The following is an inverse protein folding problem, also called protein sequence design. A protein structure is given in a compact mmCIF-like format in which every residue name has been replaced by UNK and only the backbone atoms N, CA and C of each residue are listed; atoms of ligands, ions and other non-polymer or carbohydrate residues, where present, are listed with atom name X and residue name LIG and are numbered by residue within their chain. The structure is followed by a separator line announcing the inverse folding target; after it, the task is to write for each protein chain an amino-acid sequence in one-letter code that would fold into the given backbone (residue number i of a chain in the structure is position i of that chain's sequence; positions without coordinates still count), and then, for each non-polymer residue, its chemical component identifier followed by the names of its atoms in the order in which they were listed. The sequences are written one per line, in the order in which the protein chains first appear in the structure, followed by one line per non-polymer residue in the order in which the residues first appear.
data_IF_047628194803
#
_entry.id   IF_047628194803
#
_cell.length_a   1.000
_cell.length_b   1.000
_cell.length_c   1.000
_cell.angle_alpha   90.00
_cell.angle_beta   90.00
_cell.angle_gamma   90.00
#
_symmetry.space_group_name_H-M   'P 1'
#
loop_
_entity.id
_entity.type
_entity.pdbx_description
1 polymer ?
#
# COMPACT_ATOMS: atom_id res chain seq x y z
N UNK A 1 -4.78 15.45 -16.27
CA UNK A 1 -5.79 16.46 -16.04
C UNK A 1 -6.67 16.39 -17.18
N UNK A 2 -8.17 16.61 -17.44
CA UNK A 2 -8.26 16.65 -19.16
C UNK A 2 -9.41 18.18 -18.77
N UNK A 3 -9.76 18.66 -20.11
CA UNK A 3 -10.37 19.62 -20.59
C UNK A 3 -11.87 19.32 -21.28
N UNK A 4 -12.71 19.65 -21.35
CA UNK A 4 -13.97 19.45 -21.76
C UNK A 4 -15.03 20.78 -22.37
N UNK A 5 -15.55 20.79 -23.14
CA UNK A 5 -16.23 21.94 -23.68
C UNK A 5 -17.32 22.73 -22.84
N UNK A 6 -17.54 23.90 -23.30
CA UNK A 6 -18.36 24.97 -22.38
C UNK A 6 -19.81 24.31 -22.26
N UNK A 7 -20.26 23.27 -23.16
CA UNK A 7 -21.63 23.01 -22.96
C UNK A 7 -21.85 21.17 -22.36
N UNK A 8 -20.76 20.86 -22.21
CA UNK A 8 -20.67 19.42 -22.11
C UNK A 8 -21.26 19.50 -20.51
N UNK A 9 -22.17 18.56 -19.64
CA UNK A 9 -22.52 18.03 -18.89
C UNK A 9 -21.74 17.44 -17.74
N UNK A 10 -21.74 17.81 -16.91
CA UNK A 10 -20.48 17.27 -15.52
C UNK A 10 -21.20 15.57 -15.22
N UNK A 11 -22.61 14.93 -15.55
CA UNK A 11 -22.73 14.15 -14.66
C UNK A 11 -22.72 13.02 -15.73
N UNK A 12 -22.92 12.84 -17.27
CA UNK A 12 -21.95 11.78 -18.11
C UNK A 12 -20.92 11.65 -18.15
N UNK A 13 -19.84 12.99 -18.20
CA UNK A 13 -18.36 13.05 -17.51
C UNK A 13 -18.01 12.07 -16.41
N UNK A 14 -19.01 12.30 -15.12
CA UNK A 14 -18.72 11.58 -14.14
C UNK A 14 -19.03 10.10 -13.95
N UNK A 15 -20.13 10.04 -14.41
CA UNK A 15 -20.94 8.51 -14.10
C UNK A 15 -19.61 7.83 -15.44
N UNK A 16 -19.26 8.33 -16.33
CA UNK A 16 -18.08 7.74 -17.36
C UNK A 16 -17.38 7.43 -16.73
N UNK A 17 -16.23 8.25 -16.26
CA UNK A 17 -15.17 7.78 -15.31
C UNK A 17 -15.19 7.13 -13.73
N UNK A 18 -16.63 7.65 -13.14
CA UNK A 18 -16.79 6.58 -12.01
C UNK A 18 -17.06 5.53 -12.16
N UNK A 19 -17.46 4.74 -13.44
CA UNK A 19 -17.28 3.20 -13.64
C UNK A 19 -16.03 2.78 -14.36
N UNK A 20 -15.32 3.44 -14.67
CA UNK A 20 -13.67 3.11 -15.20
C UNK A 20 -13.39 2.76 -14.01
N UNK A 21 -13.46 4.13 -12.79
CA UNK A 21 -12.60 3.62 -11.00
C UNK A 21 -13.02 2.35 -10.43
N UNK A 22 -14.56 2.07 -10.78
CA UNK A 22 -15.29 1.10 -9.86
C UNK A 22 -14.87 -0.05 -10.26
N UNK A 23 -14.71 -0.23 -11.15
CA UNK A 23 -14.69 -2.25 -11.74
C UNK A 23 -13.87 -3.14 -10.88
N UNK A 24 -13.03 -2.56 -10.01
CA UNK A 24 -12.07 -2.78 -9.21
C UNK A 24 -11.32 -2.26 -8.31
N UNK A 25 -12.39 -0.98 -6.99
CA UNK A 25 -12.33 -0.41 -6.85
C UNK A 25 -13.71 -0.20 -5.58
N UNK A 26 -13.46 0.16 -4.32
CA UNK A 26 -14.46 0.67 -3.06
C UNK A 26 -14.60 1.99 -3.28
N UNK A 27 -15.75 2.47 -2.91
CA UNK A 27 -15.62 4.03 -2.79
C UNK A 27 -15.73 4.46 -1.36
N UNK A 28 -14.39 5.07 -0.93
CA UNK A 28 -14.39 5.80 0.43
C UNK A 28 -14.81 7.20 0.67
N UNK A 29 -15.00 7.52 -0.39
CA UNK A 29 -16.01 9.25 -0.19
C UNK A 29 -16.35 9.51 -1.61
N UNK A 30 -17.54 10.16 -1.32
CA UNK A 30 -18.55 10.94 -2.76
C UNK A 30 -19.07 12.10 -2.49
N UNK A 31 -19.05 13.06 -3.15
CA UNK A 31 -19.72 14.26 -2.48
C UNK A 31 -20.63 14.95 -4.11
N UNK A 32 -21.38 15.95 -4.22
CA UNK A 32 -21.34 16.79 -5.51
C UNK A 32 -22.01 17.81 -4.91
N UNK A 33 -21.75 18.98 -5.74
CA UNK A 33 -22.08 20.31 -4.99
C UNK A 33 -21.49 20.78 -4.01
N UNK A 34 -22.68 21.69 -3.24
CA UNK A 34 -21.57 22.47 -2.28
C UNK A 34 -21.23 21.52 -0.78
N UNK A 35 -21.73 20.28 -0.76
CA UNK A 35 -21.78 19.09 0.24
C UNK A 35 -20.27 18.37 -0.12
N UNK A 36 -19.02 19.10 -0.86
CA UNK A 36 -17.72 19.05 -1.24
C UNK A 36 -17.19 19.97 -0.30
N UNK A 37 -17.86 20.89 -0.18
CA UNK A 37 -16.91 22.20 0.78
C UNK A 37 -16.41 23.30 -0.40
N UNK A 38 -15.57 24.19 0.12
CA UNK A 38 -14.47 24.85 -0.72
C UNK A 38 -14.18 24.46 -2.43
N UNK A 39 -14.32 24.89 -3.42
CA UNK A 39 -13.95 24.42 -4.63
C UNK A 39 -12.75 25.19 -4.55
N UNK A 40 -12.27 26.25 -3.70
CA UNK A 40 -11.42 27.06 -3.90
C UNK A 40 -10.02 26.24 -3.53
N UNK A 41 -10.62 25.79 -1.92
CA UNK A 41 -9.54 24.91 -0.93
C UNK A 41 -9.53 23.42 -1.63
N UNK A 42 -9.86 22.73 -2.40
CA UNK A 42 -10.22 21.88 -3.60
C UNK A 42 -9.04 22.19 -4.54
N UNK A 43 -9.06 22.98 -5.37
CA UNK A 43 -7.99 23.93 -6.58
C UNK A 43 -6.48 24.06 -5.86
N UNK A 44 -6.50 25.35 -5.14
CA UNK A 44 -5.85 25.78 -4.84
C UNK A 44 -4.80 25.16 -3.92
N UNK A 45 -5.21 24.16 -2.40
CA UNK A 45 -4.44 23.97 -1.72
C UNK A 45 -3.98 22.18 -1.24
N UNK A 46 -5.30 21.69 -2.27
CA UNK A 46 -5.31 20.05 -2.27
C UNK A 46 -4.11 19.71 -3.67
N UNK A 47 -4.83 20.13 -4.14
CA UNK A 47 -4.49 19.63 -5.72
C UNK A 47 -3.55 20.80 -6.74
N UNK A 48 -3.33 22.39 -5.65
CA UNK A 48 -2.44 23.10 -6.32
C UNK A 48 -2.70 23.49 -7.68
N UNK A 49 -3.83 23.40 -8.53
CA UNK A 49 -3.83 23.75 -10.02
C UNK A 49 -5.10 24.96 -9.84
N UNK A 50 -5.14 25.74 -10.30
CA UNK A 50 -5.93 26.99 -10.27
C UNK A 50 -7.25 26.81 -11.33
N UNK A 51 -6.63 25.78 -12.17
CA UNK A 51 -7.36 25.52 -13.73
C UNK A 51 -9.05 24.52 -12.61
N UNK A 52 -8.92 24.20 -11.77
CA UNK A 52 -9.72 23.44 -10.92
C UNK A 52 -10.60 23.96 -10.51
N UNK A 53 -10.75 26.12 -10.14
CA UNK A 53 -11.41 25.93 -9.46
C UNK A 53 -12.32 26.96 -10.01
N UNK A 54 -13.93 26.54 -9.62
CA UNK A 54 -15.53 26.54 -10.12
C UNK A 54 -16.25 27.03 -9.19
N UNK A 55 -17.16 27.23 -9.88
CA UNK A 55 -18.48 27.28 -8.62
C UNK A 55 -18.79 25.89 -7.55
N UNK A 56 -19.08 26.07 -6.33
CA UNK A 56 -19.04 24.89 -5.23
C UNK A 56 -19.94 23.91 -5.62
N UNK A 57 -21.13 24.80 -6.27
CA UNK A 57 -22.29 24.13 -6.40
C UNK A 57 -22.38 23.18 -7.90
N UNK A 58 -21.01 23.01 -8.46
CA UNK A 58 -21.04 22.08 -9.92
C UNK A 58 -19.48 22.08 -9.89
N UNK A 59 -19.43 21.10 -8.57
CA UNK A 59 -18.44 20.30 -8.24
C UNK A 59 -18.79 18.56 -8.27
N UNK A 60 -18.10 17.83 -8.55
CA UNK A 60 -17.91 16.52 -7.79
C UNK A 60 -16.87 15.72 -7.40
N UNK A 61 -16.73 15.28 -6.43
CA UNK A 61 -15.28 14.34 -6.09
C UNK A 61 -15.42 12.95 -5.73
N UNK A 62 -14.45 12.18 -5.86
CA UNK A 62 -15.34 10.50 -6.28
C UNK A 62 -13.72 10.31 -5.58
N UNK A 63 -13.39 9.57 -4.16
CA UNK A 63 -12.07 8.79 -3.48
C UNK A 63 -13.05 7.33 -3.77
N UNK A 64 -11.81 6.87 -4.34
CA UNK A 64 -11.78 5.05 -4.35
C UNK A 64 -10.47 4.44 -4.16
N UNK A 65 -10.79 3.58 -3.35
CA UNK A 65 -9.67 2.68 -2.95
C UNK A 65 -9.52 1.39 -3.37
N UNK A 66 -8.73 0.68 -4.20
CA UNK A 66 -8.45 -0.63 -5.01
C UNK A 66 -7.30 -0.87 -3.70
N UNK A 67 -7.75 -1.98 -3.14
CA UNK A 67 -6.51 -2.63 -2.66
C UNK A 67 -6.28 -4.19 -3.07
N UNK A 68 -5.43 -4.37 -3.07
CA UNK A 68 -4.12 -5.82 -3.44
C UNK A 68 -3.66 -6.09 -2.22
N UNK A 69 -3.42 -7.20 -2.17
CA UNK A 69 -2.60 -8.02 -1.11
C UNK A 69 -1.19 -6.99 0.10
N UNK A 70 -1.00 -6.20 -1.30
CA UNK A 70 0.55 -5.47 -0.45
C UNK A 70 0.47 -4.05 -0.04
N UNK A 71 -0.56 -3.41 -1.37
CA UNK A 71 -0.98 -2.06 -1.65
C UNK A 71 -2.21 -1.89 -1.27
N UNK A 72 -2.73 -0.73 -0.88
CA UNK A 72 -3.55 0.30 -1.34
C UNK A 72 -3.35 1.30 -2.44
N UNK A 73 -3.98 1.09 -3.47
CA UNK A 73 -4.23 2.27 -4.53
C UNK A 73 -5.69 2.98 -4.30
N UNK A 74 -5.38 4.39 -3.78
CA UNK A 74 -6.52 5.61 -3.87
C UNK A 74 -6.55 6.20 -4.87
N UNK A 75 -7.66 6.35 -5.30
CA UNK A 75 -7.56 6.97 -6.67
C UNK A 75 -8.47 8.21 -6.52
N UNK A 76 -8.24 9.51 -6.68
CA UNK A 76 -9.00 10.73 -6.49
C UNK A 76 -9.83 11.01 -8.09
N UNK A 77 -11.14 11.65 -8.26
CA UNK A 77 -11.62 11.89 -9.30
C UNK A 77 -12.15 13.20 -8.95
N UNK A 78 -11.57 14.37 -8.83
CA UNK A 78 -12.19 15.90 -9.03
C UNK A 78 -12.82 16.53 -10.03
N UNK A 79 -14.10 16.61 -10.54
CA UNK A 79 -14.42 17.54 -11.36
C UNK A 79 -15.25 18.47 -11.11
N UNK A 80 -15.06 19.69 -11.93
CA UNK A 80 -15.78 21.18 -11.73
C UNK A 80 -16.01 21.89 -13.36
N UNK A 81 -16.80 22.54 -13.20
CA UNK A 81 -17.13 24.18 -14.00
C UNK A 81 -16.23 25.24 -14.04
N UNK A 82 -15.14 25.70 -14.11
CA UNK A 82 -15.03 26.94 -14.27
C UNK A 82 -15.66 27.95 -14.43
N UNK A 83 -15.79 29.20 -14.09
CA UNK A 83 -15.93 30.11 -14.39
C UNK A 83 -16.03 30.91 -15.64
N UNK A 84 -14.84 30.45 -16.52
CA UNK A 84 -15.28 30.68 -17.88
C UNK A 84 -16.17 29.40 -18.67
N UNK A 85 -16.94 28.52 -18.03
CA UNK A 85 -17.68 27.51 -18.31
C UNK A 85 -16.79 26.45 -19.12
N UNK A 86 -15.63 25.93 -19.48
CA UNK A 86 -14.77 25.16 -19.53
C UNK A 86 -14.96 23.79 -18.22
N UNK A 87 -15.08 22.66 -18.46
CA UNK A 87 -15.29 21.38 -17.29
C UNK A 87 -14.20 20.76 -17.57
N UNK A 88 -13.29 20.72 -16.24
CA UNK A 88 -11.97 20.08 -15.94
C UNK A 88 -12.05 19.06 -15.15
N UNK A 89 -11.36 18.23 -15.18
CA UNK A 89 -11.23 17.09 -14.90
C UNK A 89 -9.94 16.34 -14.26
N UNK A 90 -9.68 15.98 -12.64
CA UNK A 90 -8.51 16.12 -12.13
C UNK A 90 -8.93 14.65 -11.77
N UNK A 91 -7.62 13.43 -12.44
CA UNK A 91 -7.52 11.76 -11.78
C UNK A 91 -5.90 12.37 -11.19
N UNK A 92 -5.96 11.58 -9.71
CA UNK A 92 -4.80 11.31 -9.56
C UNK A 92 -4.93 9.61 -8.88
N UNK A 93 -3.99 9.39 -9.02
CA UNK A 93 -3.36 7.85 -8.03
C UNK A 93 -2.57 8.03 -7.32
N UNK A 94 -2.65 7.69 -5.93
CA UNK A 94 -1.97 7.46 -4.99
C UNK A 94 -1.86 6.06 -4.47
N UNK A 95 -0.35 5.38 -4.62
CA UNK A 95 -0.17 4.37 -4.37
C UNK A 95 0.50 4.42 -3.11
N UNK A 96 -0.66 4.18 -1.71
CA UNK A 96 0.04 4.19 -0.61
C UNK A 96 -0.02 2.28 -0.84
N UNK A 97 1.94 2.29 -0.85
CA UNK A 97 2.36 1.19 -0.03
C UNK A 97 2.22 0.96 1.03
N UNK A 98 1.91 -0.10 1.24
CA UNK A 98 2.02 -0.69 3.18
C UNK A 98 3.53 -0.32 3.24
N UNK A 99 3.88 0.81 3.96
CA UNK A 99 5.05 1.56 4.31
C UNK A 99 5.44 0.21 5.52
N UNK A 100 6.04 -0.79 5.57
CA UNK A 100 6.25 -1.25 6.35
C UNK A 100 7.03 0.04 7.10
N UNK A 101 6.36 0.52 8.19
CA UNK A 101 6.36 2.37 9.05
C UNK A 101 7.85 1.27 9.61
N UNK A 102 9.35 2.28 9.22
CA UNK A 102 10.73 2.15 9.39
C UNK A 102 11.04 0.67 10.50
N UNK A 103 10.98 -0.43 9.60
CA UNK A 103 11.41 -1.61 10.50
C UNK A 103 12.31 -1.48 10.14
N UNK A 104 13.34 -1.36 11.46
CA UNK A 104 14.44 -1.10 11.60
C UNK A 104 15.25 -2.59 11.16
N UNK A 105 15.68 -3.06 10.30
CA UNK A 105 16.28 -4.25 10.20
C UNK A 105 17.62 -4.58 11.43
N UNK A 106 16.75 -4.98 12.38
CA UNK A 106 17.61 -5.58 14.11
C UNK A 106 18.14 -6.71 13.56
N UNK A 107 17.89 -7.54 12.89
CA UNK A 107 18.66 -8.94 12.96
C UNK A 107 18.19 -9.57 12.12
N UNK A 108 19.49 -9.87 10.85
CA UNK A 108 19.54 -10.87 9.82
C UNK A 108 20.45 -12.31 10.22
N UNK A 109 20.17 -12.59 9.37
CA UNK A 109 21.16 -13.89 9.51
C UNK A 109 20.62 -15.31 8.16
N UNK A 110 22.04 -16.17 7.98
CA UNK A 110 21.86 -17.18 6.85
C UNK A 110 20.31 -17.78 7.68
N UNK A 111 19.12 -18.72 7.08
CA UNK A 111 18.66 -19.49 7.58
C UNK A 111 19.40 -20.62 8.02
N UNK A 112 20.16 -21.69 7.95
CA UNK A 112 21.05 -21.99 8.17
C UNK A 112 21.59 -22.22 9.73
N UNK A 113 21.69 -20.98 10.31
CA UNK A 113 22.30 -20.64 11.54
C UNK A 113 21.33 -20.47 12.52
N UNK A 114 20.73 -21.67 13.08
CA UNK A 114 20.13 -21.97 13.43
C UNK A 114 20.12 -21.40 15.16
N UNK A 115 21.35 -21.61 15.62
CA UNK A 115 21.83 -21.19 17.07
C UNK A 115 21.76 -19.59 17.17
N UNK A 116 22.31 -19.35 16.47
CA UNK A 116 21.95 -17.47 15.98
C UNK A 116 20.36 -16.95 16.10
N UNK A 117 19.63 -17.63 15.51
CA UNK A 117 17.93 -17.42 15.29
C UNK A 117 17.70 -17.49 16.61
N UNK A 118 17.79 -18.68 17.58
CA UNK A 118 17.12 -18.98 18.83
C UNK A 118 17.61 -18.21 19.17
N UNK A 119 19.28 -17.90 19.68
CA UNK A 119 19.57 -16.29 20.57
C UNK A 119 18.95 -15.28 20.65
N UNK A 120 19.05 -14.85 19.22
CA UNK A 120 18.08 -14.14 18.88
C UNK A 120 16.69 -13.91 19.67
N UNK A 121 15.89 -14.79 19.31
CA UNK A 121 14.63 -14.81 19.76
C UNK A 121 14.60 -14.93 21.15
N UNK A 122 15.25 -15.47 22.18
CA UNK A 122 15.43 -15.60 23.26
C UNK A 122 15.79 -14.31 24.28
N UNK A 123 16.21 -13.64 23.36
CA UNK A 123 16.74 -12.09 23.95
C UNK A 123 15.44 -11.11 24.11
N UNK A 124 14.09 -11.01 22.85
CA UNK A 124 13.23 -10.43 22.78
C UNK A 124 12.49 -10.89 24.00
N UNK A 125 11.55 -9.81 24.11
CA UNK A 125 10.74 -9.40 25.16
C UNK A 125 8.94 -10.49 24.95
N UNK A 126 8.25 -10.64 25.59
CA UNK A 126 7.31 -11.43 25.47
C UNK A 126 6.29 -10.52 24.60
N UNK A 127 6.04 -8.84 24.85
CA UNK A 127 4.97 -8.39 23.89
C UNK A 127 5.55 -7.60 22.99
N UNK A 128 6.61 -8.04 22.29
CA UNK A 128 6.82 -7.62 21.03
C UNK A 128 6.45 -8.77 19.86
N UNK A 129 5.68 -7.95 18.95
CA UNK A 129 5.55 -8.78 18.15
C UNK A 129 6.53 -8.77 16.68
N UNK A 130 6.95 -9.89 16.65
CA UNK A 130 7.94 -10.44 15.50
C UNK A 130 8.05 -10.49 14.13
N UNK A 131 7.93 -10.26 13.15
CA UNK A 131 8.40 -10.60 11.80
C UNK A 131 9.66 -10.93 11.40
N UNK A 132 9.65 -12.00 10.62
CA UNK A 132 10.55 -13.20 10.45
C UNK A 132 10.70 -13.03 8.70
N UNK A 133 11.38 -12.39 8.15
CA UNK A 133 10.93 -12.35 6.52
C UNK A 133 11.68 -13.89 5.83
N UNK A 134 11.72 -14.64 5.45
CA UNK A 134 12.15 -15.84 4.38
C UNK A 134 12.52 -15.48 3.24
N UNK A 135 13.71 -15.38 2.69
CA UNK A 135 13.97 -15.25 1.46
C UNK A 135 14.43 -16.38 0.77
N UNK A 136 14.19 -17.04 -0.32
CA UNK A 136 14.56 -18.09 -1.39
C UNK A 136 15.51 -17.52 -2.52
N UNK A 137 16.03 -18.40 -3.40
CA UNK A 137 17.16 -17.90 -4.41
C UNK A 137 16.50 -17.56 -5.29
N UNK A 138 16.49 -15.86 -5.75
CA UNK A 138 16.34 -15.90 -7.19
C UNK A 138 16.40 -16.23 -8.12
N UNK A 139 16.91 -17.52 -8.59
CA UNK A 139 16.91 -17.93 -9.97
C UNK A 139 15.87 -19.39 -9.80
N UNK A 140 15.08 -19.41 -8.62
CA UNK A 140 13.69 -20.00 -8.57
C UNK A 140 12.83 -19.42 -9.38
N UNK A 141 11.87 -19.96 -10.17
CA UNK A 141 10.22 -19.48 -10.30
C UNK A 141 9.71 -19.18 -9.32
N UNK A 142 8.65 -18.46 -9.18
CA UNK A 142 7.89 -17.34 -8.07
C UNK A 142 7.27 -18.49 -7.16
N UNK A 143 6.87 -19.38 -8.09
CA UNK A 143 5.80 -20.80 -7.17
C UNK A 143 6.61 -21.35 -6.55
N UNK A 144 8.30 -22.25 -7.38
CA UNK A 144 9.22 -23.31 -6.77
C UNK A 144 9.81 -22.18 -5.56
N UNK A 145 9.96 -21.07 -5.60
CA UNK A 145 10.44 -19.99 -4.53
C UNK A 145 9.46 -20.15 -3.19
N UNK A 146 8.34 -20.07 -3.86
CA UNK A 146 7.65 -20.02 -2.49
C UNK A 146 7.43 -21.41 -1.84
N UNK A 147 7.33 -22.55 -2.17
CA UNK A 147 6.75 -23.93 -1.78
C UNK A 147 8.63 -24.01 -1.09
N UNK A 148 9.89 -23.71 -1.81
CA UNK A 148 11.26 -23.81 -0.80
C UNK A 148 10.97 -23.16 0.23
N UNK A 149 10.43 -22.09 0.68
CA UNK A 149 10.57 -20.69 1.18
C UNK A 149 9.37 -21.23 2.34
N UNK A 150 8.53 -22.27 1.95
CA UNK A 150 7.47 -22.56 2.87
C UNK A 150 8.33 -24.18 3.65
N UNK A 151 8.91 -24.69 2.80
CA UNK A 151 9.71 -26.05 3.51
C UNK A 151 10.68 -25.76 4.47
N UNK A 152 11.81 -24.68 3.93
CA UNK A 152 12.37 -23.59 5.17
C UNK A 152 11.69 -23.10 6.53
N UNK A 153 10.51 -22.67 6.43
CA UNK A 153 9.86 -22.37 7.53
C UNK A 153 9.23 -22.87 8.65
N UNK A 154 8.91 -24.30 8.06
CA UNK A 154 8.09 -25.63 8.74
C UNK A 154 9.63 -26.11 9.44
N UNK A 155 10.72 -26.59 8.84
CA UNK A 155 11.94 -27.00 9.15
C UNK A 155 12.48 -25.99 10.25
N UNK A 156 12.68 -24.85 10.10
CA UNK A 156 13.01 -23.88 11.28
C UNK A 156 11.42 -24.24 12.47
N UNK A 157 10.37 -23.51 12.27
CA UNK A 157 9.37 -24.30 13.31
C UNK A 157 9.53 -25.38 14.05
N UNK A 158 9.98 -26.86 13.38
CA UNK A 158 10.63 -27.52 14.13
C UNK A 158 11.54 -27.84 14.56
N UNK A 159 12.70 -26.68 14.14
CA UNK A 159 13.96 -26.77 15.21
C UNK A 159 13.86 -25.55 16.34
N UNK A 160 12.90 -24.68 16.18
CA UNK A 160 12.88 -23.55 17.56
C UNK A 160 12.10 -24.41 18.34
N UNK A 161 11.22 -25.21 18.01
CA UNK A 161 10.06 -25.85 19.44
C UNK A 161 8.89 -24.64 19.41
N UNK A 162 8.02 -25.06 19.91
CA UNK A 162 6.41 -24.54 19.53
C UNK A 162 6.46 -23.28 20.61
N UNK A 163 7.24 -23.04 21.43
CA UNK A 163 7.39 -21.89 22.72
C UNK A 163 8.02 -20.40 21.54
N UNK A 164 9.10 -20.98 20.85
CA UNK A 164 9.69 -20.00 20.06
C UNK A 164 8.63 -19.51 18.87
N UNK A 165 8.12 -20.54 18.44
CA UNK A 165 7.47 -20.24 17.24
C UNK A 165 6.46 -19.91 17.25
N UNK A 166 5.30 -19.85 18.50
CA UNK A 166 4.82 -18.91 18.35
C UNK A 166 4.87 -17.41 18.75
N UNK A 167 5.79 -17.08 19.22
CA UNK A 167 6.67 -15.69 19.20
C UNK A 167 6.57 -15.08 17.60
N UNK A 168 6.83 -15.59 17.17
CA UNK A 168 6.93 -15.52 15.77
C UNK A 168 5.71 -15.29 14.67
N UNK A 169 5.72 -14.14 13.62
CA UNK A 169 4.70 -14.39 12.12
C UNK A 169 6.02 -14.53 11.28
N UNK A 170 5.90 -15.48 10.47
CA UNK A 170 6.50 -15.96 9.34
C UNK A 170 6.24 -15.25 8.32
N UNK A 171 6.84 -14.51 7.39
CA UNK A 171 6.40 -14.00 5.96
C UNK A 171 7.19 -14.61 5.34
N UNK A 172 6.49 -15.83 4.12
CA UNK A 172 6.94 -16.16 2.86
C UNK A 172 7.82 -15.25 1.76
N UNK A 173 8.63 -14.98 1.67
CA UNK A 173 9.03 -13.98 0.57
C UNK A 173 9.45 -14.07 -0.61
N UNK A 174 9.47 -15.61 -0.80
CA UNK A 174 9.31 -16.63 -2.09
C UNK A 174 11.51 -15.90 -3.13
N UNK A 175 10.95 -16.01 -4.10
CA UNK A 175 12.11 -15.28 -5.00
C UNK A 175 12.44 -13.79 -5.12
N UNK A 176 11.50 -13.19 -4.17
CA UNK A 176 12.03 -11.77 -4.03
C UNK A 176 12.88 -11.00 -3.34
N UNK A 177 13.83 -11.99 -3.02
CA UNK A 177 15.20 -10.92 -2.61
C UNK A 177 15.93 -10.27 -3.56
N UNK A 178 16.44 -9.23 -3.40
CA UNK A 178 17.36 -9.02 -4.45
C UNK A 178 18.82 -9.48 -4.33
N UNK A 179 19.57 -10.38 -4.87
CA UNK A 179 20.52 -11.67 -4.71
C UNK A 179 21.82 -10.59 -3.90
N UNK A 180 21.67 -9.07 -4.36
CA UNK A 180 23.06 -8.09 -3.94
C UNK A 180 23.04 -7.97 -2.01
N UNK A 181 21.92 -8.18 -1.74
CA UNK A 181 21.63 -8.44 -0.54
C UNK A 181 21.45 -9.92 0.58
N UNK A 182 21.61 -10.38 -0.12
CA UNK A 182 21.88 -12.12 0.25
C UNK A 182 20.39 -13.11 0.00
N UNK A 183 20.58 -14.37 -0.10
CA UNK A 183 19.45 -15.24 -0.03
C UNK A 183 19.04 -16.21 0.95
N UNK A 184 18.12 -16.45 0.94
CA UNK A 184 18.64 -18.15 1.99
C UNK A 184 18.32 -17.12 3.37
N UNK A 185 17.85 -15.94 3.91
CA UNK A 185 17.74 -15.18 5.26
C UNK A 185 17.05 -15.00 6.07
N UNK A 186 16.91 -15.52 7.08
CA UNK A 186 16.00 -14.83 8.05
C UNK A 186 16.43 -13.33 8.66
N UNK A 187 15.37 -12.69 7.98
CA UNK A 187 15.16 -10.84 8.77
C UNK A 187 14.26 -10.77 9.76
N UNK A 188 14.81 -10.23 10.62
CA UNK A 188 13.60 -9.86 11.41
C UNK A 188 13.65 -8.11 11.03
N UNK A 189 12.30 -8.12 11.10
CA UNK A 189 11.64 -6.57 11.37
C UNK A 189 10.68 -6.43 12.91
N UNK A 190 11.09 -5.52 13.38
CA UNK A 190 10.58 -4.94 14.81
C UNK A 190 9.78 -3.53 14.40
N UNK A 191 8.72 -3.62 14.46
CA UNK A 191 7.50 -2.27 14.77
C UNK A 191 8.08 -1.39 15.67
N UNK A 192 8.76 -0.94 15.88
CA UNK A 192 8.93 0.50 16.89
C UNK A 192 7.69 1.51 16.91
N UNK A 193 6.83 1.07 18.20
CA UNK A 193 5.72 1.87 18.64
C UNK A 193 6.41 2.84 19.07
N UNK A 194 7.43 2.63 19.52
CA UNK A 194 8.30 4.04 20.54
C UNK A 194 9.10 5.44 20.06
N UNK A 195 8.60 5.62 18.26
CA UNK A 195 8.43 6.81 17.81
C UNK A 195 7.47 7.64 18.20
N UNK A 196 7.56 8.63 18.95
CA UNK A 196 6.46 9.76 18.86
C UNK A 196 6.18 10.73 18.00
#
# INVERSE_FOLDING_TARGET
MYKFGRGESLEPIYNHYKQQLKDSASILYECTGRTCGSSNAWANNFFNDYRLYGADSNQTLLVVANEDDLNTEYQVLYLNRRGAGDVMLRLDSIVSHTVVEDTDLVFQVSLNDKVAIRRYLDSINEDQSVYALITSPANLTPSKAFQVAQGQIEALKISLGQELSDKISFINFGNQANPIYGENLFSVLVNDNTKP
#
